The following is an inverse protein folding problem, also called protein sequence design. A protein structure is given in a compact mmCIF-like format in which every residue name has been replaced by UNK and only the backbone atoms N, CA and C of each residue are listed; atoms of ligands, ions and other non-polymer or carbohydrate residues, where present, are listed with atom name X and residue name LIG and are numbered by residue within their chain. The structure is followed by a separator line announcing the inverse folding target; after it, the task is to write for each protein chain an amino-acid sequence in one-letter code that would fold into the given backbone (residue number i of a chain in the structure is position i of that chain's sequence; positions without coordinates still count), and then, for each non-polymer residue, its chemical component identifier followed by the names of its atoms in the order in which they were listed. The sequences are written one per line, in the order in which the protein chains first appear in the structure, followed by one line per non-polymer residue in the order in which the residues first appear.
data_IF_514437081484
#
_entry.id   IF_514437081484
#
_cell.length_a   1.000
_cell.length_b   1.000
_cell.length_c   1.000
_cell.angle_alpha   90.00
_cell.angle_beta   90.00
_cell.angle_gamma   90.00
#
_symmetry.space_group_name_H-M   'P 1'
#
loop_
_entity.id
_entity.type
_entity.pdbx_description
1 polymer ?
#
# COMPACT_ATOMS: atom_id res chain seq x y z
N UNK A 1 4.58 -14.98 -15.24
CA UNK A 1 3.23 -15.82 -15.11
C UNK A 1 2.97 -16.29 -13.54
N UNK A 2 2.03 -16.29 -12.60
CA UNK A 2 2.28 -17.24 -11.27
C UNK A 2 0.65 -17.88 -11.38
N UNK A 3 0.57 -19.10 -10.91
CA UNK A 3 -0.78 -19.42 -10.90
C UNK A 3 -0.62 -20.41 -9.60
N UNK A 4 -1.53 -20.36 -8.94
CA UNK A 4 -2.11 -20.95 -8.06
C UNK A 4 -3.47 -22.47 -7.89
N UNK A 5 -2.76 -23.62 -7.72
CA UNK A 5 -3.93 -24.55 -7.58
C UNK A 5 -4.71 -25.05 -6.20
N UNK A 6 -5.80 -25.55 -6.82
CA UNK A 6 -6.11 -24.82 -5.76
C UNK A 6 -7.04 -26.60 -5.84
N UNK A 7 -7.23 -27.11 -5.01
CA UNK A 7 -8.25 -28.54 -4.55
C UNK A 7 -9.44 -28.08 -5.04
N UNK A 8 -10.27 -29.08 -6.05
CA UNK A 8 -11.48 -28.96 -6.58
C UNK A 8 -12.53 -28.72 -5.47
N UNK A 9 -12.75 -29.94 -4.42
CA UNK A 9 -13.33 -29.28 -3.04
C UNK A 9 -13.77 -28.13 -2.36
N UNK A 10 -12.16 -27.56 -2.38
CA UNK A 10 -12.47 -25.58 -2.17
C UNK A 10 -13.16 -24.99 -2.62
N UNK A 11 -12.86 -25.12 -4.13
CA UNK A 11 -13.19 -24.23 -5.00
C UNK A 11 -14.37 -23.19 -4.94
N UNK A 12 -15.92 -24.75 -4.97
CA UNK A 12 -16.95 -23.82 -4.10
C UNK A 12 -16.90 -22.84 -3.28
N UNK A 13 -16.10 -23.52 -2.01
CA UNK A 13 -16.08 -22.78 -0.84
C UNK A 13 -15.42 -21.40 -0.87
N UNK A 14 -14.43 -21.24 -1.77
CA UNK A 14 -13.58 -20.18 -1.85
C UNK A 14 -14.39 -18.83 -2.73
N UNK A 15 -14.98 -19.71 -4.01
CA UNK A 15 -16.04 -18.56 -4.52
C UNK A 15 -17.14 -17.98 -3.67
N UNK A 16 -17.85 -18.49 -2.68
CA UNK A 16 -18.47 -18.31 -1.90
C UNK A 16 -18.00 -16.91 -1.10
N UNK A 17 -17.02 -17.26 -0.25
CA UNK A 17 -16.47 -16.92 0.37
C UNK A 17 -15.61 -14.88 -0.07
N UNK A 18 -15.13 -15.01 -1.63
CA UNK A 18 -14.47 -14.33 -1.98
C UNK A 18 -14.95 -13.76 -3.75
N UNK A 19 -16.05 -14.37 -4.06
CA UNK A 19 -16.49 -14.17 -5.80
C UNK A 19 -15.74 -14.77 -6.65
N UNK A 20 -16.56 -14.84 -7.83
CA UNK A 20 -16.48 -15.98 -8.63
C UNK A 20 -15.17 -15.51 -9.44
N UNK A 21 -14.67 -14.23 -9.37
CA UNK A 21 -13.50 -13.72 -9.52
C UNK A 21 -11.78 -14.25 -8.57
N UNK A 22 -11.64 -15.11 -8.29
CA UNK A 22 -10.48 -15.91 -7.74
C UNK A 22 -9.28 -15.41 -7.51
N UNK A 23 -8.52 -15.29 -9.25
CA UNK A 23 -7.51 -14.66 -9.56
C UNK A 23 -7.84 -12.97 -9.02
N UNK A 24 -8.54 -12.02 -8.87
CA UNK A 24 -8.83 -10.94 -8.38
C UNK A 24 -8.56 -10.97 -7.09
N UNK A 25 -9.12 -11.70 -6.88
CA UNK A 25 -9.24 -11.78 -4.91
C UNK A 25 -8.45 -12.25 -4.53
N UNK A 26 -7.37 -13.17 -5.07
CA UNK A 26 -5.71 -13.56 -4.90
C UNK A 26 -5.00 -12.50 -4.57
N UNK A 27 -4.58 -11.48 -5.78
CA UNK A 27 -4.02 -10.35 -6.32
C UNK A 27 -4.24 -9.33 -5.36
N UNK A 28 -5.91 -9.04 -4.65
CA UNK A 28 -6.07 -8.01 -3.56
C UNK A 28 -5.77 -8.96 -2.12
N UNK A 29 -5.63 -10.18 -2.09
CA UNK A 29 -5.54 -10.56 -0.68
C UNK A 29 -3.43 -10.29 -0.85
N UNK A 30 -3.11 -10.64 -1.75
CA UNK A 30 -1.32 -10.39 -1.93
C UNK A 30 -1.32 -8.62 -1.64
N UNK A 31 -2.02 -8.25 -1.93
CA UNK A 31 -2.04 -6.78 -2.16
C UNK A 31 -1.65 -5.86 -0.54
N UNK A 32 -3.04 -6.76 0.29
CA UNK A 32 -3.12 -6.26 1.32
C UNK A 32 -2.02 -6.77 2.21
N UNK A 33 -1.50 -7.89 2.14
CA UNK A 33 -0.43 -8.67 3.31
C UNK A 33 0.90 -7.60 2.92
N UNK A 34 1.52 -7.88 1.78
CA UNK A 34 2.37 -7.40 1.08
C UNK A 34 1.91 -5.83 1.54
N UNK A 35 1.20 -4.73 1.58
CA UNK A 35 1.46 -3.40 2.35
C UNK A 35 0.98 -3.51 3.91
N UNK A 36 0.60 -4.81 4.86
CA UNK A 36 0.46 -4.78 6.09
C UNK A 36 1.88 -5.23 6.63
N UNK A 37 2.59 -6.26 5.74
CA UNK A 37 3.90 -6.51 6.14
C UNK A 37 5.27 -5.55 5.27
N UNK A 38 5.11 -4.36 5.42
CA UNK A 38 5.96 -2.87 4.35
C UNK A 38 6.76 -3.87 3.51
N UNK A 39 6.24 -4.68 2.82
CA UNK A 39 7.18 -5.42 1.73
C UNK A 39 6.96 -4.81 0.11
N UNK A 40 5.90 -4.18 0.22
CA UNK A 40 5.23 -3.31 -1.24
C UNK A 40 4.90 -1.43 -0.94
N UNK A 41 5.88 -1.40 -1.16
CA UNK A 41 4.97 0.59 -1.08
C UNK A 41 3.60 0.86 -1.71
N UNK A 42 3.01 1.77 -1.67
CA UNK A 42 1.54 2.13 -1.82
C UNK A 42 1.56 2.67 -3.43
N UNK A 43 3.05 2.54 -4.16
CA UNK A 43 2.94 2.92 -5.45
C UNK A 43 3.18 2.09 -6.32
N UNK A 44 3.80 0.81 -5.84
CA UNK A 44 3.56 -0.64 -6.16
C UNK A 44 2.27 -1.53 -6.25
N UNK A 45 1.51 -1.28 -4.93
CA UNK A 45 0.59 -1.71 -4.88
C UNK A 45 -0.65 -0.80 -5.91
N UNK A 46 -0.44 0.25 -6.13
CA UNK A 46 -1.27 0.80 -7.32
C UNK A 46 -0.92 -0.14 -8.62
N UNK A 47 0.80 -0.27 -8.67
CA UNK A 47 0.93 -0.97 -9.81
C UNK A 47 0.54 -2.48 -10.57
N UNK A 48 0.43 -3.22 -9.35
CA UNK A 48 -0.09 -4.32 -8.76
C UNK A 48 -1.76 -4.68 -8.80
N UNK A 49 -2.48 -3.51 -8.84
CA UNK A 49 -4.35 -3.44 -8.55
C UNK A 49 -4.37 -2.68 -10.09
N UNK A 50 -3.48 -2.27 -10.79
CA UNK A 50 -3.62 -1.76 -12.20
C UNK A 50 -4.65 -0.37 -11.93
N UNK A 51 -4.36 0.25 -10.93
CA UNK A 51 -4.59 1.87 -10.21
C UNK A 51 -3.29 3.00 -10.85
N UNK A 52 -4.39 4.20 -11.08
CA UNK A 52 -3.55 5.03 -11.78
C UNK A 52 -2.98 6.11 -10.79
N UNK A 53 -2.58 5.83 -9.77
CA UNK A 53 -2.46 6.79 -8.34
C UNK A 53 -1.87 6.00 -7.48
N UNK A 54 -1.23 6.50 -6.59
CA UNK A 54 -0.77 5.83 -5.43
C UNK A 54 -2.34 6.70 -4.34
N UNK A 55 -2.82 7.10 -4.82
CA UNK A 55 -3.54 8.08 -3.48
C UNK A 55 -5.26 7.16 -4.05
N UNK A 56 -5.04 6.45 -5.15
CA UNK A 56 -6.28 5.53 -5.45
C UNK A 56 -5.95 3.97 -4.68
N UNK A 57 -4.84 4.09 -4.57
CA UNK A 57 -4.45 2.77 -4.03
C UNK A 57 -4.41 2.96 -2.45
N UNK A 58 -4.09 4.39 -1.89
CA UNK A 58 -4.77 4.65 -0.80
C UNK A 58 -6.29 4.65 -0.30
N UNK A 59 -7.03 5.05 -1.14
CA UNK A 59 -8.50 4.73 -0.97
C UNK A 59 -8.50 3.78 -0.90
N UNK A 60 -8.23 2.37 -1.85
CA UNK A 60 -8.66 1.45 -2.12
C UNK A 60 -7.97 0.52 -0.72
N UNK A 61 -6.98 0.57 -0.43
CA UNK A 61 -6.62 0.46 1.22
C UNK A 61 -7.77 0.25 2.46
N UNK A 62 -7.68 2.08 2.30
CA UNK A 62 -8.43 2.27 3.66
C UNK A 62 -9.60 1.79 3.48
N UNK A 63 -10.80 1.95 2.38
CA UNK A 63 -12.00 1.11 2.28
C UNK A 63 -12.02 -0.14 2.71
N UNK A 64 -10.92 -0.60 2.64
CA UNK A 64 -11.37 -2.74 2.81
C UNK A 64 -10.55 -2.81 4.89
N UNK A 65 -10.54 -1.30 5.17
CA UNK A 65 -10.45 -1.77 6.76
C UNK A 65 -8.83 -1.93 7.05
N UNK A 66 -7.77 -1.88 5.82
CA UNK A 66 -6.59 -1.83 5.84
C UNK A 66 -6.30 -0.70 6.74
N UNK A 67 -5.92 -0.75 8.27
CA UNK A 67 -5.49 0.26 8.84
C UNK A 67 -3.93 0.86 8.17
N UNK A 68 -4.18 2.18 7.83
CA UNK A 68 -2.83 2.93 7.25
C UNK A 68 -1.63 2.38 8.50
N UNK A 69 -1.17 1.42 8.35
CA UNK A 69 0.21 1.05 9.31
C UNK A 69 1.20 2.46 8.72
N UNK A 70 0.79 3.65 9.23
CA UNK A 70 1.74 4.35 9.28
C UNK A 70 2.87 4.41 10.15
N UNK A 71 3.54 3.88 9.90
CA UNK A 71 4.69 3.14 11.44
C UNK A 71 5.61 4.48 11.61
N UNK A 72 6.22 4.55 12.74
CA UNK A 72 7.32 5.35 12.87
C UNK A 72 8.57 5.77 11.70
N UNK A 73 8.71 4.53 11.23
CA UNK A 73 9.81 4.29 10.39
C UNK A 73 9.08 4.52 9.12
N UNK A 74 7.85 5.12 8.42
CA UNK A 74 7.56 5.04 7.46
C UNK A 74 7.69 7.08 7.76
N UNK A 75 6.94 7.62 8.47
CA UNK A 75 7.29 8.79 8.90
C UNK A 75 8.54 8.88 8.88
N UNK A 76 9.76 8.73 9.49
CA UNK A 76 11.01 8.69 9.27
C UNK A 76 11.96 8.87 8.19
N UNK A 77 11.06 7.77 7.31
CA UNK A 77 11.76 7.53 5.86
C UNK A 77 11.20 8.86 4.92
N UNK A 78 9.99 9.24 5.02
CA UNK A 78 9.58 10.12 4.53
C UNK A 78 10.55 11.92 5.05
N UNK A 79 10.60 11.79 6.20
CA UNK A 79 11.13 13.15 6.63
C UNK A 79 12.32 13.14 6.41
N UNK A 80 13.39 12.13 6.11
CA UNK A 80 14.50 11.91 5.33
C UNK A 80 14.60 11.81 3.78
N UNK A 81 13.64 11.58 3.22
CA UNK A 81 13.51 12.27 1.80
C UNK A 81 12.92 13.49 1.91
N UNK A 82 12.27 13.90 2.62
CA UNK A 82 11.68 15.64 2.17
C UNK A 82 12.70 16.06 2.92
N UNK A 83 13.66 15.96 3.60
CA UNK A 83 14.97 16.94 4.54
C UNK A 83 16.30 16.31 3.11
N UNK A 84 16.10 15.60 2.08
CA UNK A 84 16.74 15.30 1.52
C UNK A 84 16.61 16.38 -0.20
N UNK A 85 15.14 16.38 -0.07
CA UNK A 85 14.62 17.26 -1.30
C UNK A 85 14.62 18.49 -1.01
N UNK A 86 14.37 18.97 0.28
CA UNK A 86 13.98 20.38 0.74
C UNK A 86 15.38 20.64 2.10
N UNK A 87 16.34 20.83 1.46
CA UNK A 87 17.60 21.23 2.61
C UNK A 87 17.41 22.21 3.73
N UNK A 88 16.90 23.30 2.89
CA UNK A 88 16.38 24.22 3.60
C UNK A 88 15.75 24.72 4.85
N UNK A 89 14.26 23.70 4.72
CA UNK A 89 13.92 23.87 6.06
C UNK A 89 14.01 23.51 7.37
N UNK A 90 15.32 22.67 7.25
CA UNK A 90 15.55 22.55 8.48
C UNK A 90 16.35 23.42 9.14
N UNK A 91 16.24 24.45 8.68
CA UNK A 91 17.00 25.96 9.74
C UNK A 91 16.24 26.45 9.97
N UNK A 92 15.20 26.25 11.29
CA UNK A 92 14.54 27.37 12.04
C UNK A 92 15.38 27.98 13.03
N UNK A 93 15.74 29.56 12.65
CA UNK A 93 16.35 30.93 13.11
C UNK A 93 16.70 31.74 12.34
N UNK A 94 16.12 32.82 12.65
CA UNK A 94 16.77 34.43 11.88
C UNK A 94 15.49 35.42 12.06
N UNK A 95 15.42 35.66 13.34
CA UNK A 95 14.76 36.66 13.50
C UNK A 95 16.00 38.32 13.48
N UNK A 96 15.49 38.94 12.37
CA UNK A 96 15.85 40.57 12.39
C UNK A 96 15.12 41.43 10.72
N UNK A 97 14.46 42.03 11.44
CA UNK A 97 14.00 44.03 11.11
C UNK A 97 13.43 43.95 9.66
N UNK A 98 12.84 45.05 9.23
CA UNK A 98 13.48 46.35 9.96
C UNK A 98 12.68 46.36 11.73
#
# INVERSE_FOLDING_TARGET
MVAFNIPPSLEPTLRRAFGDDLQRAAIEALAIEAYRSAKLSVGEIATLLGLETSLQAQSWLASRGVAMNYSLSDLESDRAALAKLFPDLSGGSGRTAP
#
